data_IF_258841242387
#
_entry.id   IF_258841242387
#
_cell.length_a   1.000
_cell.length_b   1.000
_cell.length_c   1.000
_cell.angle_alpha   90.00
_cell.angle_beta   90.00
_cell.angle_gamma   90.00
#
_symmetry.space_group_name_H-M   'P 1'
#
loop_
_entity.id
_entity.type
_entity.pdbx_description
1 polymer ?
#
# COMPACT_ATOMS: atom_id res chain seq x y z
N UNK A 1 1.44 5.71 -15.17
CA UNK A 1 1.48 4.74 -14.05
C UNK A 1 0.05 4.68 -13.64
N UNK A 2 -0.50 3.87 -13.16
CA UNK A 2 -1.97 3.80 -12.88
C UNK A 2 -1.62 3.62 -11.33
N UNK A 3 -2.81 4.32 -11.00
CA UNK A 3 -3.30 4.32 -9.19
C UNK A 3 -3.15 2.75 -8.31
N UNK A 4 -3.00 1.41 -8.92
CA UNK A 4 -2.65 0.72 -7.68
C UNK A 4 -1.42 0.49 -8.40
N UNK A 5 -0.26 0.71 -9.70
CA UNK A 5 1.02 0.91 -9.37
C UNK A 5 1.70 1.47 -8.38
N UNK A 6 1.31 3.24 -8.45
CA UNK A 6 1.53 3.68 -7.11
C UNK A 6 1.71 3.41 -6.30
N UNK A 7 0.35 3.04 -5.72
CA UNK A 7 -0.01 2.38 -4.16
C UNK A 7 0.87 1.09 -4.00
N UNK A 8 1.18 0.27 -4.78
CA UNK A 8 2.14 -1.53 -4.42
C UNK A 8 3.50 -0.26 -4.78
N UNK A 9 4.25 0.81 -5.43
CA UNK A 9 5.66 1.29 -5.20
C UNK A 9 5.13 1.85 -3.50
N UNK A 10 4.83 2.12 -3.10
CA UNK A 10 4.54 3.44 -1.94
C UNK A 10 4.52 2.38 -0.74
N UNK A 11 3.90 1.02 -0.87
CA UNK A 11 4.22 -0.11 0.00
C UNK A 11 5.48 -1.16 0.21
N UNK A 12 5.84 -1.16 -1.00
CA UNK A 12 7.08 -1.27 -1.14
C UNK A 12 8.56 -0.52 -0.93
N UNK A 13 8.35 0.69 -1.44
CA UNK A 13 9.16 1.44 -0.56
C UNK A 13 9.46 1.79 1.26
N UNK A 14 8.31 1.78 1.29
CA UNK A 14 7.66 1.98 3.02
C UNK A 14 8.55 0.84 3.64
N UNK A 15 7.90 -0.43 3.05
CA UNK A 15 9.04 -1.35 3.76
C UNK A 15 10.31 -1.38 4.05
N UNK A 16 10.65 -1.24 2.43
CA UNK A 16 12.34 -1.14 2.29
C UNK A 16 12.59 0.09 3.11
N UNK A 17 12.09 0.50 3.08
CA UNK A 17 12.75 1.58 4.18
C UNK A 17 13.06 1.73 5.29
N UNK A 18 12.06 0.80 6.02
CA UNK A 18 11.75 0.50 7.49
C UNK A 18 12.15 -0.72 7.70
N UNK A 19 13.23 -1.43 7.07
CA UNK A 19 13.56 -2.85 6.93
C UNK A 19 12.72 -4.02 7.75
N UNK A 20 11.35 -4.07 7.01
CA UNK A 20 10.35 -4.86 7.44
C UNK A 20 9.62 -5.81 6.16
N UNK A 21 9.92 -7.14 6.50
CA UNK A 21 9.28 -7.79 5.41
C UNK A 21 7.51 -8.06 4.92
N UNK A 22 7.01 -8.65 4.08
CA UNK A 22 5.83 -7.96 3.89
C UNK A 22 5.26 -9.23 4.92
N UNK A 23 6.15 -10.20 5.25
CA UNK A 23 4.77 -11.14 6.49
C UNK A 23 4.88 -10.40 7.51
N UNK A 24 6.56 -9.51 7.60
CA UNK A 24 5.97 -8.87 9.28
C UNK A 24 4.67 -7.64 9.25
N UNK A 25 4.27 -7.14 8.06
CA UNK A 25 3.59 -5.81 7.86
C UNK A 25 2.26 -6.94 8.33
N UNK A 26 1.95 -7.81 7.12
CA UNK A 26 0.87 -8.73 7.26
C UNK A 26 0.76 -8.96 8.37
N UNK A 27 1.31 -9.17 9.70
CA UNK A 27 1.32 -9.40 11.12
C UNK A 27 0.46 -7.90 11.76
N UNK A 28 1.69 -7.29 11.65
CA UNK A 28 1.53 -5.93 12.23
C UNK A 28 -0.08 -5.20 11.80
N UNK A 29 -0.70 -5.32 10.29
CA UNK A 29 -1.55 -4.63 9.97
C UNK A 29 -3.12 -5.41 10.29
N UNK A 30 -2.66 -6.93 10.54
CA UNK A 30 -3.63 -7.87 10.65
C UNK A 30 -4.55 -7.51 9.08
N UNK A 31 -4.03 -7.80 8.12
CA UNK A 31 -3.89 -8.07 6.43
C UNK A 31 -3.58 -8.92 6.05
N UNK A 32 -4.45 -10.13 5.63
CA UNK A 32 -4.01 -11.40 5.12
C UNK A 32 -2.73 -11.38 4.17
N UNK A 33 -1.83 -12.35 4.37
CA UNK A 33 -1.06 -12.32 3.08
C UNK A 33 -1.29 -12.16 1.70
N UNK A 34 -2.11 -12.63 1.90
CA UNK A 34 -2.60 -13.66 0.56
C UNK A 34 -3.36 -11.70 -0.05
N UNK A 35 -4.07 -11.05 0.86
CA UNK A 35 -4.75 -9.61 0.37
C UNK A 35 -3.11 -8.66 0.52
N UNK A 36 -2.73 -8.23 1.22
CA UNK A 36 -1.38 -7.48 0.74
C UNK A 36 -0.94 -7.88 -0.57
N UNK A 37 -0.72 -9.10 -0.19
CA UNK A 37 0.21 -9.93 -2.08
C UNK A 37 -0.41 -9.05 -3.20
N UNK A 38 -1.90 -9.23 -3.09
CA UNK A 38 -2.59 -8.86 -4.34
C UNK A 38 -2.55 -7.61 -4.30
N UNK A 39 -2.59 -6.98 -3.32
CA UNK A 39 -1.87 -5.08 -3.73
C UNK A 39 -0.33 -5.07 -4.33
N UNK A 40 0.24 -5.61 -3.62
CA UNK A 40 1.74 -5.79 -4.09
C UNK A 40 2.02 -5.97 -5.70
N UNK A 41 1.28 -7.11 -5.74
CA UNK A 41 1.63 -7.35 -7.25
C UNK A 41 0.36 -6.77 -8.16
N UNK A 42 -0.17 -5.55 -7.80
CA UNK A 42 -1.07 -5.30 -8.80
C UNK A 42 -2.68 -5.92 -9.42
N UNK A 43 -2.38 -7.09 -8.60
CA UNK A 43 -3.77 -8.17 -9.01
C UNK A 43 -4.87 -7.28 -8.83
N UNK A 44 -5.22 -6.57 -7.69
CA UNK A 44 -6.31 -5.63 -7.62
C UNK A 44 -6.34 -4.01 -7.56
N UNK A 45 -7.62 -3.92 -7.79
CA UNK A 45 -7.42 -2.62 -8.80
C UNK A 45 -8.11 -1.72 -7.79
N UNK A 46 -8.83 -2.04 -7.33
CA UNK A 46 -9.78 -1.39 -5.88
C UNK A 46 -9.41 -1.79 -4.55
N UNK A 47 -8.37 -1.55 -3.73
CA UNK A 47 -8.13 -2.00 -2.14
C UNK A 47 -8.86 -1.18 -1.33
N UNK A 48 -9.61 -2.04 -0.67
CA UNK A 48 -10.58 -1.41 0.43
C UNK A 48 -9.68 0.20 1.39
N UNK A 49 -10.49 1.54 1.64
CA UNK A 49 -10.06 1.89 2.17
C UNK A 49 -9.14 1.62 3.84
N UNK A 50 -10.35 1.00 4.38
CA UNK A 50 -10.00 -0.12 5.58
C UNK A 50 -8.96 -0.41 5.80
N UNK A 51 -8.66 -1.46 4.30
CA UNK A 51 -7.04 -2.24 4.06
C UNK A 51 -6.13 -1.68 4.20
N UNK A 52 -6.24 -0.31 3.89
CA UNK A 52 -5.07 0.82 3.50
C UNK A 52 -4.74 1.03 4.82
N UNK A 53 -5.66 1.85 5.91
CA UNK A 53 -5.69 2.50 7.11
C UNK A 53 -5.18 0.89 7.88
N UNK A 54 -5.30 -0.28 7.92
CA UNK A 54 -4.60 -1.34 8.65
C UNK A 54 -2.92 -1.06 8.05
N UNK A 55 -2.65 -1.65 6.90
CA UNK A 55 -1.48 -1.20 6.37
C UNK A 55 -0.77 0.03 6.99
N UNK A 56 -0.73 1.19 6.95
CA UNK A 56 -0.96 2.27 7.51
C UNK A 56 -0.22 2.00 9.08
N UNK A 57 -1.09 1.57 9.87
CA UNK A 57 -1.00 1.19 11.36
C UNK A 57 0.03 0.29 11.55
N UNK A 58 0.07 -0.90 10.30
CA UNK A 58 1.34 -1.91 10.53
C UNK A 58 2.32 -1.02 10.34
N UNK A 59 2.59 -0.12 9.46
CA UNK A 59 3.80 1.07 9.37
C UNK A 59 3.86 2.07 9.96
N UNK A 60 2.78 2.04 11.14
CA UNK A 60 2.95 2.85 12.11
C UNK A 60 3.23 4.67 11.50
N UNK A 61 2.33 4.96 10.96
CA UNK A 61 2.60 6.33 9.87
C UNK A 61 0.54 6.58 9.58
N UNK A 62 0.35 7.90 9.69
CA UNK A 62 -0.83 8.52 9.33
C UNK A 62 -1.28 8.02 8.24
N UNK A 63 -2.34 7.69 7.70
CA UNK A 63 -3.51 8.23 6.43
C UNK A 63 -2.50 9.14 5.64
N UNK A 64 -2.41 10.22 6.06
CA UNK A 64 -1.83 11.44 5.24
C UNK A 64 -0.62 11.47 4.88
N UNK A 65 0.86 10.51 6.17
CA UNK A 65 1.84 10.41 5.44
C UNK A 65 1.83 9.61 4.09
N UNK A 66 0.96 8.38 4.65
CA UNK A 66 1.33 7.37 3.48
C UNK A 66 0.83 8.01 2.24
N UNK A 67 -0.29 9.26 1.93
CA UNK A 67 -0.35 9.58 0.36
C UNK A 67 0.48 10.94 0.38
N UNK A 68 1.05 11.62 1.12
CA UNK A 68 1.54 12.50 1.13
C UNK A 68 3.57 11.97 0.14
N UNK A 69 3.37 11.74 -0.67
CA UNK A 69 4.43 11.22 -1.80
C UNK A 69 4.48 11.82 -2.95
N UNK A 70 5.81 12.18 -3.58
CA UNK A 70 5.52 12.20 -5.24
C UNK A 70 4.91 11.15 -6.11
N UNK A 71 5.04 10.26 -5.35
CA UNK A 71 4.34 8.84 -6.21
C UNK A 71 2.56 9.18 -6.38
N UNK A 72 1.71 9.97 -6.06
CA UNK A 72 0.78 10.30 -6.06
C UNK A 72 0.23 11.63 -6.51
N UNK A 73 1.13 12.43 -6.97
CA UNK A 73 1.34 13.62 -7.78
C UNK A 73 0.56 13.36 -8.80
N UNK A 74 0.65 12.55 -9.81
CA UNK A 74 0.93 12.39 -11.02
C UNK A 74 0.34 10.63 -11.71
N UNK A 75 -1.70 10.70 -11.17
CA UNK A 75 -2.10 9.61 -11.29
C UNK A 75 -2.92 9.54 -12.61
N UNK A 76 -2.94 8.48 -13.26
CA UNK A 76 -3.47 7.79 -14.23
C UNK A 76 -4.68 7.26 -13.83
N UNK A 77 -5.94 7.41 -13.94
CA UNK A 77 -7.23 6.91 -13.14
C UNK A 77 -7.98 6.00 -14.57
N UNK A 78 -7.93 4.78 -14.41
CA UNK A 78 -9.11 3.61 -15.55
C UNK A 78 -10.59 4.55 -15.65
N UNK A 79 -10.50 4.43 -16.83
CA UNK A 79 -11.85 4.64 -16.99
C UNK A 79 -13.20 3.59 -16.75
N UNK A 80 -14.01 3.60 -16.10
CA UNK A 80 -15.19 2.62 -15.67
C UNK A 80 -16.25 2.88 -16.27
#
# INVERSE_FOLDING_TARGET
MEAKDKLAHRIKHLCKKNHISYYTLSYKSAVPMTTLMHIINCSTKNPGVFTIFKICNGLNITIKDFFDSEEFTDIEYEEY
#
